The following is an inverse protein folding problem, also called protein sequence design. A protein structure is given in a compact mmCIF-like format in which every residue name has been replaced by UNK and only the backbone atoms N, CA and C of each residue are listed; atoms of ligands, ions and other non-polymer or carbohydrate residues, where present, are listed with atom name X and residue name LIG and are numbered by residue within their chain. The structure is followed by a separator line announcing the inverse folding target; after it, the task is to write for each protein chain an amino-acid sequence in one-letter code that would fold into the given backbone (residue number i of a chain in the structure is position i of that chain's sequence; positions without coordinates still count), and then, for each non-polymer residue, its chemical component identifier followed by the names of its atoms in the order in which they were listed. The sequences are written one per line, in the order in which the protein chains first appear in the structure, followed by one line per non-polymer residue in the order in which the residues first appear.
data_IF_843273080363
#
_entry.id   IF_843273080363
#
_cell.length_a   1.000
_cell.length_b   1.000
_cell.length_c   1.000
_cell.angle_alpha   90.00
_cell.angle_beta   90.00
_cell.angle_gamma   90.00
#
_symmetry.space_group_name_H-M   'P 1'
#
loop_
_entity.id
_entity.type
_entity.pdbx_description
1 polymer ?
#
# COMPACT_ATOMS: atom_id res chain seq x y z
N UNK A 1 21.15 -12.88 -29.47
CA UNK A 1 21.80 -12.00 -28.77
C UNK A 1 20.70 -11.41 -28.32
N UNK A 2 20.64 -11.09 -26.87
CA UNK A 2 19.43 -10.23 -26.40
C UNK A 2 19.85 -8.79 -26.24
N UNK A 3 19.44 -7.85 -26.74
CA UNK A 3 19.73 -6.28 -26.98
C UNK A 3 20.06 -5.90 -25.42
N UNK A 4 20.97 -5.59 -24.52
CA UNK A 4 21.47 -5.24 -23.25
C UNK A 4 20.86 -3.47 -23.18
N UNK A 5 20.22 -3.54 -22.34
CA UNK A 5 19.38 -1.73 -21.97
C UNK A 5 21.45 -1.11 -21.62
N UNK A 6 21.79 0.03 -21.92
CA UNK A 6 22.33 1.10 -22.23
C UNK A 6 23.17 1.00 -21.22
N UNK A 7 22.85 1.53 -19.92
CA UNK A 7 23.01 0.68 -18.67
C UNK A 7 23.53 0.18 -18.43
N UNK A 8 23.17 -1.31 -18.92
CA UNK A 8 24.28 -2.84 -18.67
C UNK A 8 25.50 -2.69 -19.46
N UNK A 9 25.70 -1.94 -20.08
CA UNK A 9 26.31 -1.83 -21.13
C UNK A 9 27.37 -0.97 -20.35
N UNK A 10 27.11 0.31 -20.20
CA UNK A 10 28.08 1.01 -19.37
C UNK A 10 28.53 0.91 -18.19
N UNK A 11 27.92 -0.18 -17.08
CA UNK A 11 28.19 -0.92 -16.04
C UNK A 11 29.15 -2.00 -16.22
N UNK A 12 29.01 -2.53 -17.26
CA UNK A 12 29.88 -3.64 -17.85
C UNK A 12 31.98 -3.01 -18.52
N UNK A 13 31.51 -1.62 -18.59
CA UNK A 13 32.82 -0.87 -19.28
C UNK A 13 33.14 -0.42 -18.43
N UNK A 14 32.68 0.73 -18.07
CA UNK A 14 33.00 2.39 -17.10
C UNK A 14 33.28 3.29 -17.42
N UNK A 15 32.72 2.82 -19.29
CA UNK A 15 33.27 3.88 -20.36
C UNK A 15 31.60 4.67 -20.56
N UNK A 16 32.15 5.85 -21.07
CA UNK A 16 30.50 6.28 -21.82
C UNK A 16 31.46 6.85 -23.46
N UNK A 17 30.67 6.33 -24.25
CA UNK A 17 30.50 7.30 -25.64
C UNK A 17 30.13 7.97 -26.34
N UNK A 18 30.70 9.05 -26.80
CA UNK A 18 29.66 10.08 -27.01
C UNK A 18 29.55 9.76 -28.73
N UNK A 19 28.51 10.46 -28.76
CA UNK A 19 28.07 10.71 -30.84
C UNK A 19 28.85 10.90 -31.65
N UNK A 20 30.24 11.47 -31.42
CA UNK A 20 31.64 11.92 -32.26
C UNK A 20 32.20 10.45 -32.51
N UNK A 21 31.90 9.38 -31.12
CA UNK A 21 32.72 8.14 -31.05
C UNK A 21 34.04 8.62 -29.89
N UNK A 22 33.82 9.88 -29.14
CA UNK A 22 35.08 9.96 -28.27
C UNK A 22 34.16 9.09 -26.86
N UNK A 23 35.75 8.38 -26.09
CA UNK A 23 35.67 7.36 -25.41
C UNK A 23 36.13 8.27 -24.04
N UNK A 24 35.06 8.40 -22.88
CA UNK A 24 35.05 8.82 -21.73
C UNK A 24 35.22 8.07 -20.79
N UNK A 25 36.00 8.39 -19.11
CA UNK A 25 35.73 7.21 -18.20
C UNK A 25 34.74 8.01 -17.15
N UNK A 26 34.05 6.91 -16.79
CA UNK A 26 32.69 7.50 -16.12
C UNK A 26 33.40 7.48 -14.38
N UNK A 27 32.78 8.50 -14.11
CA UNK A 27 33.21 8.97 -12.91
C UNK A 27 32.04 8.44 -11.49
N UNK A 28 30.74 9.03 -12.04
CA UNK A 28 29.58 8.60 -11.24
C UNK A 28 28.47 8.60 -12.20
N UNK A 29 27.71 7.21 -12.22
CA UNK A 29 26.18 7.40 -12.78
C UNK A 29 24.98 7.31 -11.81
N UNK A 30 23.87 7.29 -12.67
CA UNK A 30 22.32 7.37 -11.83
C UNK A 30 21.61 6.38 -13.02
N UNK A 31 20.87 5.59 -12.74
CA UNK A 31 20.36 5.20 -13.64
C UNK A 31 18.56 5.31 -13.25
N UNK A 32 17.96 6.36 -14.30
CA UNK A 32 16.69 6.49 -13.74
C UNK A 32 16.10 5.24 -14.69
N UNK A 33 14.54 5.01 -14.69
CA UNK A 33 13.71 4.13 -15.59
C UNK A 33 13.95 4.62 -16.72
N UNK A 34 13.80 5.36 -17.60
CA UNK A 34 13.54 5.90 -18.72
C UNK A 34 15.27 6.62 -19.31
N UNK A 35 15.85 6.84 -18.28
CA UNK A 35 17.05 7.92 -18.06
C UNK A 35 18.44 7.81 -17.23
N UNK A 36 19.61 7.79 -17.95
CA UNK A 36 20.74 7.44 -17.46
C UNK A 36 21.37 9.04 -17.32
N UNK A 37 21.95 8.98 -15.93
CA UNK A 37 22.49 10.51 -15.35
C UNK A 37 23.82 9.94 -15.35
N UNK A 38 24.57 10.92 -16.31
CA UNK A 38 26.52 10.33 -16.30
C UNK A 38 27.47 11.48 -16.11
N UNK A 39 28.05 11.09 -14.78
CA UNK A 39 29.11 12.04 -14.54
C UNK A 39 30.71 11.62 -15.17
N UNK A 40 31.42 12.35 -16.14
CA UNK A 40 32.41 11.99 -16.42
C UNK A 40 33.45 12.57 -15.82
N UNK A 41 34.97 11.76 -15.74
CA UNK A 41 36.38 11.78 -14.86
C UNK A 41 36.27 13.34 -15.42
N UNK A 42 36.29 13.88 -16.71
CA UNK A 42 36.79 15.20 -17.15
C UNK A 42 35.55 16.26 -16.80
N UNK A 43 34.41 15.83 -15.85
CA UNK A 43 33.64 16.93 -15.28
C UNK A 43 32.19 17.33 -16.22
N UNK A 44 32.02 16.73 -16.84
CA UNK A 44 31.43 16.53 -18.23
C UNK A 44 30.01 15.79 -17.56
N UNK A 45 28.95 16.76 -17.86
CA UNK A 45 27.50 16.04 -17.15
C UNK A 45 26.69 15.72 -18.66
N UNK A 46 25.88 14.47 -18.49
CA UNK A 46 25.16 14.14 -19.73
C UNK A 46 24.06 13.33 -19.03
N UNK A 47 22.66 13.55 -19.89
CA UNK A 47 21.22 13.14 -19.60
C UNK A 47 21.22 12.16 -20.96
N UNK A 48 21.40 10.65 -20.87
CA UNK A 48 21.10 9.81 -21.63
C UNK A 48 19.72 8.57 -22.02
N UNK A 49 18.88 8.83 -22.83
CA UNK A 49 17.86 7.89 -22.59
C UNK A 49 18.48 6.40 -22.67
N UNK A 50 17.82 5.65 -21.18
CA UNK A 50 18.57 4.10 -21.05
C UNK A 50 17.81 3.41 -22.66
N UNK A 51 18.04 3.33 -23.64
CA UNK A 51 17.43 2.63 -24.88
C UNK A 51 18.25 1.56 -25.37
N UNK A 52 17.65 0.42 -25.38
CA UNK A 52 18.64 -1.00 -26.27
C UNK A 52 18.63 -0.41 -27.52
N UNK A 53 18.17 0.56 -28.49
CA UNK A 53 18.33 0.99 -29.84
C UNK A 53 19.28 2.16 -30.31
N UNK A 54 20.11 2.81 -28.97
CA UNK A 54 20.24 3.91 -29.62
C UNK A 54 21.45 3.86 -30.12
N UNK A 55 22.35 4.96 -30.91
CA UNK A 55 23.21 4.74 -31.42
C UNK A 55 24.65 4.28 -30.62
N UNK A 56 24.85 4.87 -29.34
CA UNK A 56 25.94 4.61 -28.50
C UNK A 56 25.55 3.23 -28.16
N UNK A 57 24.44 2.63 -27.70
CA UNK A 57 24.10 1.14 -27.53
C UNK A 57 25.01 0.50 -28.26
N UNK A 58 24.21 0.48 -29.63
CA UNK A 58 24.89 -0.21 -31.09
C UNK A 58 26.38 -0.11 -30.83
N UNK A 59 26.88 1.28 -30.77
CA UNK A 59 28.56 1.20 -31.12
C UNK A 59 29.53 0.25 -29.83
N UNK A 60 28.64 0.42 -28.66
CA UNK A 60 29.12 -0.12 -27.32
C UNK A 60 29.54 -1.80 -27.80
N UNK A 61 28.20 -2.42 -28.09
CA UNK A 61 27.85 -3.55 -29.01
C UNK A 61 28.75 -4.30 -29.90
N UNK A 62 29.20 -2.65 -30.99
CA UNK A 62 30.34 -3.26 -32.36
C UNK A 62 31.72 -2.77 -31.15
N UNK A 63 32.15 -2.86 -30.27
CA UNK A 63 32.94 -2.18 -29.97
C UNK A 63 33.97 -0.54 -30.72
N UNK A 64 33.29 -0.12 -31.32
CA UNK A 64 33.29 1.17 -32.23
C UNK A 64 33.99 2.54 -31.66
N UNK A 65 35.10 2.90 -31.58
CA UNK A 65 35.35 4.07 -31.06
C UNK A 65 36.48 4.74 -31.87
N UNK A 66 36.81 6.35 -31.73
CA UNK A 66 37.15 6.90 -32.99
C UNK A 66 38.83 7.47 -31.85
N UNK A 67 38.34 7.97 -30.72
CA UNK A 67 39.76 8.53 -29.85
C UNK A 67 39.09 8.39 -28.53
N UNK A 68 40.38 8.82 -27.55
CA UNK A 68 39.99 8.76 -26.46
C UNK A 68 40.28 10.47 -25.79
N UNK A 69 39.26 10.55 -24.70
CA UNK A 69 39.02 11.74 -23.93
C UNK A 69 40.21 12.24 -23.40
N UNK A 70 40.77 13.42 -23.57
CA UNK A 70 42.56 13.77 -22.88
C UNK A 70 42.39 14.05 -21.65
N UNK A 71 41.20 14.61 -21.37
CA UNK A 71 40.96 14.81 -20.00
C UNK A 71 40.68 13.74 -18.77
N UNK A 72 40.02 12.84 -19.70
CA UNK A 72 39.88 11.40 -18.91
C UNK A 72 40.50 10.30 -18.13
N UNK A 73 42.00 10.51 -19.10
CA UNK A 73 42.83 9.26 -18.78
C UNK A 73 42.62 8.20 -19.01
N UNK A 74 41.87 8.06 -19.74
CA UNK A 74 41.26 6.44 -20.17
C UNK A 74 42.82 5.20 -20.81
N UNK A 75 42.76 4.41 -19.50
CA UNK A 75 43.68 3.95 -19.91
C UNK A 75 43.73 2.94 -20.92
N UNK A 76 44.94 2.35 -21.47
CA UNK A 76 45.04 1.51 -22.24
C UNK A 76 43.99 0.00 -21.92
N UNK A 77 44.35 -0.49 -20.47
CA UNK A 77 43.52 -1.51 -19.47
C UNK A 77 41.93 -1.06 -19.93
N UNK A 78 41.54 -0.43 -19.68
CA UNK A 78 39.98 0.17 -19.82
C UNK A 78 39.53 0.18 -21.73
N UNK A 79 40.58 0.46 -22.78
CA UNK A 79 40.58 0.30 -23.84
C UNK A 79 40.58 -1.27 -24.61
N UNK A 80 41.55 -2.40 -23.69
CA UNK A 80 41.68 -3.64 -24.27
C UNK A 80 40.04 -4.21 -23.46
N UNK A 81 39.93 -4.18 -22.09
CA UNK A 81 38.73 -4.19 -21.73
C UNK A 81 37.46 -3.78 -22.42
N UNK A 82 37.69 -2.93 -23.26
CA UNK A 82 36.08 -2.61 -23.74
C UNK A 82 36.43 -3.30 -25.46
N UNK A 83 37.45 -3.57 -25.51
CA UNK A 83 37.51 -4.29 -27.02
C UNK A 83 37.54 -5.93 -26.72
N UNK A 84 38.27 -6.21 -25.89
CA UNK A 84 37.89 -7.82 -25.06
C UNK A 84 36.80 -8.41 -24.62
N UNK A 85 35.83 -7.84 -24.30
CA UNK A 85 34.40 -8.42 -23.77
C UNK A 85 33.73 -8.97 -24.83
N UNK A 86 34.04 -10.00 -25.01
CA UNK A 86 33.62 -11.60 -25.96
C UNK A 86 32.91 -12.17 -25.11
N UNK A 87 31.73 -12.47 -24.57
CA UNK A 87 30.67 -13.64 -23.80
C UNK A 87 31.21 -13.97 -22.20
N UNK A 88 30.44 -14.05 -21.31
CA UNK A 88 30.27 -14.54 -20.10
C UNK A 88 31.42 -14.37 -18.92
N UNK A 89 30.89 -14.11 -17.87
CA UNK A 89 30.69 -14.86 -16.42
C UNK A 89 32.02 -14.47 -15.48
N UNK A 90 32.27 -13.68 -14.37
CA UNK A 90 32.47 -13.51 -13.22
C UNK A 90 34.37 -12.75 -13.29
N UNK A 91 34.42 -11.76 -12.28
CA UNK A 91 34.10 -11.69 -10.65
C UNK A 91 34.23 -10.49 -10.56
N UNK A 92 33.43 -10.26 -9.66
CA UNK A 92 33.68 -8.66 -7.96
C UNK A 92 34.36 -7.75 -8.05
N UNK A 93 34.19 -6.88 -8.11
CA UNK A 93 34.47 -5.46 -7.22
C UNK A 93 33.91 -5.47 -6.26
N UNK A 94 34.30 -4.96 -4.82
CA UNK A 94 34.26 -5.00 -3.44
C UNK A 94 32.55 -4.10 -3.22
N UNK A 95 31.61 -4.23 -3.48
CA UNK A 95 30.52 -3.39 -2.70
C UNK A 95 30.72 -3.18 -1.25
N UNK A 96 31.32 -2.55 -0.34
CA UNK A 96 31.42 -1.92 0.98
C UNK A 96 29.79 -2.14 1.49
N UNK A 97 28.78 -2.97 1.28
CA UNK A 97 27.20 -2.60 2.00
C UNK A 97 27.63 -3.72 3.45
N UNK A 98 27.57 -2.63 4.56
CA UNK A 98 27.46 -2.49 5.69
C UNK A 98 25.63 -2.82 5.52
N UNK A 99 25.26 -4.04 5.37
CA UNK A 99 24.19 -4.48 6.24
C UNK A 99 23.77 -4.63 7.59
N UNK A 100 23.26 -4.27 8.42
CA UNK A 100 22.35 -4.77 9.64
C UNK A 100 21.82 -6.14 9.87
N UNK A 101 21.89 -7.48 10.72
CA UNK A 101 20.81 -8.48 10.68
C UNK A 101 19.68 -8.09 10.13
N UNK A 102 18.92 -8.67 9.04
CA UNK A 102 17.55 -9.27 9.14
C UNK A 102 17.52 -9.88 9.69
N UNK A 103 16.09 -9.67 10.31
CA UNK A 103 15.02 -11.01 10.91
C UNK A 103 13.92 -11.66 9.58
N UNK A 104 14.23 -12.16 9.50
CA UNK A 104 13.53 -12.89 8.31
C UNK A 104 12.05 -13.18 8.86
N UNK A 105 11.08 -12.62 8.97
CA UNK A 105 9.37 -13.38 9.31
C UNK A 105 8.80 -14.03 8.22
N UNK A 106 8.47 -15.07 8.69
CA UNK A 106 7.76 -16.02 7.19
C UNK A 106 6.56 -15.29 6.76
N UNK A 107 6.35 -15.82 5.25
CA UNK A 107 5.49 -15.34 4.44
C UNK A 107 4.17 -16.69 4.76
N UNK A 108 2.73 -16.01 5.07
CA UNK A 108 1.84 -17.63 5.08
C UNK A 108 2.03 -17.67 3.75
N UNK A 109 1.27 -19.15 3.21
CA UNK A 109 1.12 -19.87 1.89
C UNK A 109 -0.18 -19.78 1.57
N UNK A 110 0.10 -19.33 0.49
CA UNK A 110 -1.35 -19.18 -0.50
C UNK A 110 -2.02 -20.66 -1.00
N UNK A 111 -3.24 -21.03 -0.42
CA UNK A 111 -3.59 -22.10 -0.32
C UNK A 111 -4.62 -21.81 -1.68
N UNK A 112 -4.11 -22.13 -3.17
CA UNK A 112 -4.77 -21.98 -3.77
C UNK A 112 -5.91 -22.96 -3.85
N UNK A 113 -7.38 -22.15 -4.29
CA UNK A 113 -8.54 -23.02 -4.38
C UNK A 113 -9.02 -23.01 -5.86
N UNK A 114 -9.27 -24.19 -6.23
CA UNK A 114 -9.68 -24.56 -7.99
C UNK A 114 -11.80 -23.83 -7.58
N UNK A 115 -12.13 -23.71 -8.64
CA UNK A 115 -13.58 -23.32 -8.77
C UNK A 115 -14.30 -24.68 -9.03
N UNK A 116 -15.37 -24.34 -8.31
CA UNK A 116 -16.10 -25.63 -8.56
C UNK A 116 -17.43 -25.20 -8.79
N UNK A 117 -18.38 -25.68 -10.07
CA UNK A 117 -19.30 -25.28 -10.77
C UNK A 117 -20.89 -24.98 -9.72
N UNK A 118 -21.53 -23.74 -10.69
CA UNK A 118 -22.95 -23.65 -10.04
C UNK A 118 -24.10 -24.32 -10.47
N UNK A 119 -24.89 -25.61 -9.29
CA UNK A 119 -25.76 -25.85 -9.78
C UNK A 119 -26.82 -25.37 -9.61
N UNK A 120 -28.02 -25.00 -10.12
CA UNK A 120 -29.77 -24.47 -10.12
C UNK A 120 -30.29 -25.62 -9.25
N UNK A 121 -31.39 -25.51 -8.74
CA UNK A 121 -32.10 -26.15 -8.23
C UNK A 121 -33.40 -25.90 -9.16
N UNK A 122 -33.79 -26.47 -10.01
CA UNK A 122 -35.25 -26.69 -11.40
C UNK A 122 -36.18 -27.24 -10.11
N UNK A 123 -37.09 -27.05 -9.64
CA UNK A 123 -38.43 -27.41 -9.30
C UNK A 123 -38.80 -28.68 -9.95
N UNK A 124 -39.23 -30.42 -9.84
CA UNK A 124 -39.95 -30.75 -10.20
C UNK A 124 -41.08 -31.73 -8.91
N UNK A 125 -42.12 -31.30 -9.35
CA UNK A 125 -43.27 -31.99 -8.40
C UNK A 125 -43.20 -33.91 -8.93
N UNK A 126 -43.87 -34.81 -7.89
CA UNK A 126 -44.26 -36.18 -8.31
C UNK A 126 -45.36 -36.41 -7.08
N UNK A 127 -46.22 -36.99 -7.89
CA UNK A 127 -47.40 -37.14 -7.34
C UNK A 127 -47.59 -38.15 -6.57
N UNK A 128 -48.69 -38.16 -5.55
CA UNK A 128 -49.53 -38.67 -4.77
C UNK A 128 -49.50 -40.64 -4.81
N UNK A 129 -49.51 -41.43 -4.06
CA UNK A 129 -50.27 -42.25 -3.92
C UNK A 129 -50.70 -42.85 -2.15
N UNK A 130 -52.11 -42.41 -1.65
CA UNK A 130 -52.88 -43.17 -0.50
C UNK A 130 -52.39 -44.13 0.34
N UNK A 131 -52.93 -44.62 1.32
CA UNK A 131 -52.76 -45.83 2.17
C UNK A 131 -53.14 -45.72 3.58
N UNK A 132 -54.43 -45.62 3.61
CA UNK A 132 -55.42 -46.34 5.14
C UNK A 132 -54.78 -46.20 6.59
N UNK A 133 -55.32 -45.57 7.56
CA UNK A 133 -55.85 -46.05 9.23
C UNK A 133 -55.89 -47.04 9.36
N UNK A 134 -55.80 -47.50 10.32
CA UNK A 134 -56.77 -47.20 11.53
C UNK A 134 -56.22 -47.31 12.59
N UNK A 135 -57.57 -46.46 13.91
CA UNK A 135 -56.19 -46.43 15.25
C UNK A 135 -56.65 -47.53 15.97
N UNK A 136 -56.45 -47.38 17.51
CA UNK A 136 -55.59 -46.44 18.52
C UNK A 136 -55.41 -47.66 19.23
N UNK A 137 -54.07 -48.00 20.22
CA UNK A 137 -53.89 -48.23 20.84
C UNK A 137 -53.08 -47.64 22.66
N UNK A 138 -53.92 -47.62 23.24
CA UNK A 138 -53.48 -46.76 24.98
C UNK A 138 -52.35 -47.35 25.10
N UNK A 139 -51.18 -46.65 25.22
CA UNK A 139 -50.09 -46.98 26.70
C UNK A 139 -49.90 -46.01 26.93
N UNK A 140 -49.52 -46.09 28.58
CA UNK A 140 -49.55 -44.99 29.80
C UNK A 140 -48.36 -44.32 30.02
N UNK A 141 -48.21 -42.87 29.96
CA UNK A 141 -47.53 -42.00 30.50
C UNK A 141 -46.61 -42.41 31.73
N UNK A 142 -45.17 -42.75 31.15
CA UNK A 142 -44.33 -42.78 32.29
C UNK A 142 -43.81 -40.94 32.26
N UNK A 143 -43.81 -40.47 32.92
CA UNK A 143 -43.06 -39.23 33.34
C UNK A 143 -41.33 -39.39 33.62
N UNK A 144 -41.05 -39.27 32.19
CA UNK A 144 -38.90 -39.04 32.88
C UNK A 144 -39.20 -37.59 32.21
N UNK A 145 -38.71 -35.99 32.78
CA UNK A 145 -38.90 -35.05 32.24
C UNK A 145 -36.74 -35.44 32.00
N UNK A 146 -36.42 -35.64 31.06
CA UNK A 146 -35.37 -35.30 30.11
C UNK A 146 -34.21 -34.00 31.08
N UNK A 147 -33.85 -34.40 32.03
CA UNK A 147 -32.39 -33.48 32.11
C UNK A 147 -32.32 -32.25 31.08
N UNK A 148 -32.21 -31.23 31.16
CA UNK A 148 -31.68 -30.28 30.39
C UNK A 148 -30.56 -30.26 29.78
N UNK A 149 -30.57 -30.80 28.71
CA UNK A 149 -29.27 -31.39 27.56
C UNK A 149 -28.80 -30.28 27.76
N UNK A 150 -27.27 -29.87 28.05
CA UNK A 150 -26.49 -28.65 27.79
C UNK A 150 -26.83 -27.98 26.25
N UNK A 151 -27.13 -27.18 26.16
CA UNK A 151 -27.44 -26.15 25.11
C UNK A 151 -26.38 -26.91 23.96
N UNK A 152 -26.48 -27.11 22.90
CA UNK A 152 -25.83 -27.51 21.51
C UNK A 152 -24.90 -26.63 21.20
N UNK A 153 -23.46 -26.70 20.89
CA UNK A 153 -22.27 -25.82 20.88
C UNK A 153 -23.06 -25.04 19.68
N UNK A 154 -22.63 -23.84 19.59
CA UNK A 154 -22.55 -22.88 18.26
C UNK A 154 -22.03 -23.24 17.20
N UNK A 155 -23.17 -23.24 15.87
CA UNK A 155 -22.32 -23.39 14.75
C UNK A 155 -21.50 -22.35 14.20
N UNK A 156 -20.64 -22.86 13.21
CA UNK A 156 -19.64 -21.70 12.43
C UNK A 156 -20.39 -20.47 11.99
N UNK A 157 -21.61 -20.26 11.48
CA UNK A 157 -22.03 -19.84 10.85
C UNK A 157 -23.22 -18.66 12.19
N UNK A 158 -23.34 -19.82 13.38
CA UNK A 158 -24.12 -18.90 14.12
C UNK A 158 -23.14 -18.00 14.88
N UNK A 159 -21.91 -18.49 14.99
CA UNK A 159 -20.62 -18.09 15.62
C UNK A 159 -20.41 -16.59 14.78
N UNK A 160 -20.32 -16.81 13.56
CA UNK A 160 -19.82 -15.41 12.65
C UNK A 160 -21.04 -14.56 12.68
N UNK A 161 -22.42 -14.76 12.78
CA UNK A 161 -23.16 -13.83 13.12
C UNK A 161 -23.40 -12.68 14.44
N UNK A 162 -22.79 -13.44 15.59
CA UNK A 162 -22.75 -13.34 16.90
C UNK A 162 -21.50 -12.49 16.98
N UNK A 163 -20.42 -12.74 16.30
CA UNK A 163 -19.60 -11.97 15.74
C UNK A 163 -19.62 -10.49 15.06
N UNK A 164 -20.16 -10.89 14.37
CA UNK A 164 -20.42 -9.38 13.25
C UNK A 164 -21.52 -8.40 14.35
N UNK A 165 -22.76 -9.01 15.45
CA UNK A 165 -23.17 -8.06 16.03
C UNK A 165 -22.32 -7.77 17.16
N UNK A 166 -21.19 -8.51 17.81
CA UNK A 166 -20.75 -7.86 18.80
C UNK A 166 -20.09 -6.66 18.69
N UNK A 167 -20.25 -5.44 19.94
CA UNK A 167 -19.30 -4.49 19.97
C UNK A 167 -17.69 -4.63 20.75
N UNK A 168 -16.91 -4.08 20.42
CA UNK A 168 -15.37 -4.11 21.31
C UNK A 168 -15.92 -3.94 23.12
N UNK A 169 -17.06 -3.38 23.26
CA UNK A 169 -17.50 -2.55 24.64
C UNK A 169 -18.27 -4.11 24.91
N UNK A 170 -18.56 -4.60 24.63
CA UNK A 170 -19.32 -6.00 25.02
C UNK A 170 -18.57 -7.41 25.79
N UNK A 171 -18.78 -6.88 26.47
CA UNK A 171 -18.29 -7.84 27.21
C UNK A 171 -19.03 -9.05 27.64
N UNK A 172 -19.31 -10.27 26.52
CA UNK A 172 -19.68 -11.03 26.38
C UNK A 172 -18.93 -12.39 26.56
N UNK A 173 -19.04 -13.58 27.27
CA UNK A 173 -18.46 -14.36 27.59
C UNK A 173 -19.42 -15.48 26.24
N UNK A 174 -18.75 -15.63 25.18
CA UNK A 174 -18.81 -16.75 23.70
C UNK A 174 -19.32 -17.93 24.65
N UNK A 175 -18.89 -18.50 25.87
CA UNK A 175 -19.17 -20.27 26.79
C UNK A 175 -20.35 -20.15 26.87
N UNK A 176 -21.24 -19.12 27.28
CA UNK A 176 -22.36 -18.90 28.03
C UNK A 176 -23.42 -19.78 27.55
N UNK A 177 -24.34 -20.85 28.52
CA UNK A 177 -25.15 -21.35 27.99
C UNK A 177 -26.53 -20.93 27.35
N UNK A 178 -26.82 -19.95 26.84
CA UNK A 178 -27.41 -19.13 26.09
C UNK A 178 -27.84 -19.38 24.89
N UNK A 179 -28.93 -20.35 24.93
CA UNK A 179 -29.67 -20.57 23.21
C UNK A 179 -29.03 -19.32 22.33
N UNK A 180 -28.62 -19.53 21.26
CA UNK A 180 -28.18 -18.70 19.91
C UNK A 180 -29.30 -17.77 19.67
N UNK A 181 -30.47 -17.74 19.74
CA UNK A 181 -31.73 -17.07 19.68
C UNK A 181 -32.00 -16.15 20.68
N UNK A 182 -31.34 -15.98 21.99
CA UNK A 182 -31.30 -15.11 22.72
C UNK A 182 -30.41 -14.07 23.17
N UNK A 183 -29.38 -15.01 22.52
CA UNK A 183 -27.89 -13.83 22.40
C UNK A 183 -27.80 -13.12 21.32
N UNK A 184 -28.50 -13.42 20.09
CA UNK A 184 -28.75 -12.72 18.54
C UNK A 184 -29.77 -11.59 19.26
N UNK A 185 -30.97 -11.74 19.83
CA UNK A 185 -31.80 -11.19 20.21
C UNK A 185 -31.85 -9.80 21.38
N UNK A 186 -30.36 -10.58 22.13
CA UNK A 186 -29.92 -9.27 22.94
C UNK A 186 -29.20 -8.44 22.25
N UNK A 187 -28.38 -8.93 21.23
CA UNK A 187 -26.92 -7.78 20.64
C UNK A 187 -27.81 -7.06 19.49
N UNK A 188 -28.71 -8.00 18.79
CA UNK A 188 -29.60 -6.77 17.99
C UNK A 188 -30.35 -5.54 18.64
N UNK A 189 -31.00 -6.04 19.65
CA UNK A 189 -31.52 -4.96 20.55
C UNK A 189 -30.35 -3.77 20.92
N UNK A 190 -29.43 -4.49 21.23
CA UNK A 190 -28.36 -3.28 21.90
C UNK A 190 -27.60 -2.32 20.60
N UNK A 191 -27.84 -3.40 19.81
CA UNK A 191 -27.20 -2.54 18.18
C UNK A 191 -27.99 -1.50 17.65
N UNK A 192 -29.20 -1.63 18.11
CA UNK A 192 -31.02 -0.99 17.62
C UNK A 192 -31.13 0.37 18.49
N UNK A 193 -30.56 0.34 19.92
CA UNK A 193 -29.90 1.22 21.05
C UNK A 193 -28.68 2.05 20.23
N UNK A 194 -27.50 1.30 19.79
CA UNK A 194 -26.79 2.12 19.73
C UNK A 194 -27.05 3.03 18.59
N UNK A 195 -27.61 2.63 17.40
CA UNK A 195 -27.86 3.20 16.04
C UNK A 195 -29.05 4.75 16.81
N UNK A 196 -29.89 4.37 17.80
CA UNK A 196 -31.14 5.50 18.09
C UNK A 196 -30.03 6.54 19.36
N UNK A 197 -28.60 6.33 20.05
CA UNK A 197 -27.82 6.76 20.38
C UNK A 197 -27.37 7.96 19.37
N UNK A 198 -26.74 7.13 18.53
CA UNK A 198 -26.17 8.55 17.20
C UNK A 198 -26.75 8.70 16.50
N UNK A 199 -28.27 8.72 16.04
CA UNK A 199 -29.20 9.70 15.55
C UNK A 199 -29.50 10.80 16.52
N UNK A 200 -29.80 10.40 17.85
CA UNK A 200 -30.36 11.58 18.63
C UNK A 200 -29.10 12.11 18.81
N UNK A 201 -27.50 12.46 19.29
CA UNK A 201 -26.82 12.87 19.62
C UNK A 201 -26.04 13.10 18.82
N UNK A 202 -25.05 13.07 17.96
CA UNK A 202 -23.62 13.81 17.33
C UNK A 202 -24.07 13.33 15.34
N UNK A 203 -25.03 12.30 14.96
CA UNK A 203 -25.12 12.30 13.61
C UNK A 203 -23.59 11.97 13.07
N UNK A 204 -22.76 11.61 13.83
CA UNK A 204 -21.67 11.81 12.72
C UNK A 204 -20.98 10.51 12.55
N UNK A 205 -20.73 10.11 10.94
CA UNK A 205 -19.26 9.08 10.87
C UNK A 205 -18.04 9.22 11.13
N UNK A 206 -18.13 7.86 12.16
CA UNK A 206 -16.56 8.01 12.10
C UNK A 206 -15.33 8.52 11.35
N UNK A 207 -15.12 7.99 9.76
CA UNK A 207 -14.48 8.16 9.22
C UNK A 207 -14.52 9.69 8.65
N UNK A 208 -15.69 9.87 8.31
CA UNK A 208 -16.10 11.72 8.24
C UNK A 208 -15.74 12.35 9.32
N UNK A 209 -15.71 12.45 10.36
CA UNK A 209 -15.27 13.18 11.91
C UNK A 209 -13.83 12.81 11.63
N UNK A 210 -13.05 11.51 11.81
CA UNK A 210 -11.83 11.45 11.57
C UNK A 210 -11.27 12.59 10.56
N UNK A 211 -11.37 12.25 9.22
CA UNK A 211 -11.14 13.13 8.38
C UNK A 211 -11.21 15.11 8.55
N UNK A 212 -12.34 15.32 9.21
CA UNK A 212 -12.26 16.54 9.63
C UNK A 212 -11.59 17.13 10.81
N UNK A 213 -11.13 16.25 11.68
CA UNK A 213 -9.88 16.34 12.70
C UNK A 213 -8.88 16.62 12.69
N UNK A 214 -8.21 15.79 11.29
CA UNK A 214 -7.17 15.33 10.69
C UNK A 214 -6.63 16.75 10.15
N UNK A 215 -7.97 17.15 9.15
CA UNK A 215 -7.68 18.09 8.23
C UNK A 215 -7.75 19.87 8.83
N UNK A 216 -8.52 19.62 9.96
CA UNK A 216 -7.97 20.51 11.32
C UNK A 216 -6.78 20.66 12.04
N UNK A 217 -6.20 19.94 12.30
CA UNK A 217 -4.69 19.21 13.09
C UNK A 217 -3.22 19.76 11.58
N UNK A 218 -3.91 19.45 10.56
CA UNK A 218 -2.79 19.98 9.37
C UNK A 218 -2.84 21.12 9.04
N UNK A 219 -4.24 22.41 8.96
CA UNK A 219 -4.36 23.44 8.38
C UNK A 219 -3.78 24.47 10.02
N UNK A 220 -4.18 23.69 10.88
CA UNK A 220 -3.90 24.65 12.34
C UNK A 220 -1.94 24.69 12.50
N UNK A 221 -1.26 23.84 11.52
CA UNK A 221 -0.05 23.63 11.36
C UNK A 221 0.82 24.10 9.86
N UNK A 222 -0.30 24.90 9.31
CA UNK A 222 0.09 25.63 8.15
C UNK A 222 0.45 24.63 7.15
N UNK A 223 -0.07 23.48 6.79
CA UNK A 223 -0.52 22.75 5.96
C UNK A 223 -1.72 23.27 4.87
N UNK A 224 -1.58 23.26 3.55
CA UNK A 224 -2.42 24.10 2.90
C UNK A 224 -2.82 22.19 2.06
N UNK A 225 -4.42 22.36 2.40
CA UNK A 225 -5.46 21.32 2.02
C UNK A 225 -5.57 20.90 0.61
N UNK A 226 -5.14 19.73 0.25
CA UNK A 226 -5.27 19.73 -1.80
C UNK A 226 -6.40 18.81 -1.86
N UNK A 227 -7.09 18.49 -2.56
CA UNK A 227 -8.38 17.95 -3.12
C UNK A 227 -7.98 17.62 -4.71
N UNK A 228 -7.45 16.54 -4.39
CA UNK A 228 -6.82 15.93 -6.05
C UNK A 228 -7.79 15.36 -6.59
N UNK A 229 -7.90 14.72 -8.11
CA UNK A 229 -8.81 13.49 -8.69
C UNK A 229 -8.02 12.51 -8.41
N UNK A 230 -9.44 11.73 -8.06
CA UNK A 230 -9.26 9.80 -7.42
C UNK A 230 -8.83 9.44 -8.95
N UNK A 231 -9.12 9.64 -10.32
CA UNK A 231 -8.90 8.93 -11.86
C UNK A 231 -7.81 10.07 -11.89
N UNK A 232 -6.73 8.93 -12.43
CA UNK A 232 -5.27 9.76 -12.21
C UNK A 232 -4.61 8.74 -13.95
N UNK A 233 -3.90 9.56 -14.49
CA UNK A 233 -3.10 8.58 -15.58
C UNK A 233 -2.46 7.15 -15.04
N UNK A 234 -2.32 6.34 -16.14
CA UNK A 234 -2.08 4.94 -15.69
C UNK A 234 -0.63 5.57 -15.80
N UNK A 235 0.21 6.25 -16.59
CA UNK A 235 1.62 6.96 -16.60
C UNK A 235 1.82 7.62 -15.28
N UNK A 236 1.01 7.81 -14.57
CA UNK A 236 1.60 8.15 -13.45
C UNK A 236 2.07 7.16 -12.35
N UNK A 237 1.52 5.37 -12.00
CA UNK A 237 1.49 4.51 -11.86
C UNK A 237 2.69 3.98 -12.22
N UNK A 238 2.93 4.35 -13.43
CA UNK A 238 4.44 3.89 -14.74
C UNK A 238 5.65 4.77 -13.64
N UNK A 239 5.30 5.97 -14.04
CA UNK A 239 6.47 7.15 -13.14
C UNK A 239 6.67 7.07 -11.66
N UNK A 240 5.56 6.06 -10.81
CA UNK A 240 6.26 6.18 -9.28
C UNK A 240 6.86 4.86 -9.46
N UNK A 241 7.69 4.19 -10.27
CA UNK A 241 8.33 3.19 -10.63
C UNK A 241 7.49 1.75 -10.00
N UNK A 242 6.12 1.62 -10.52
CA UNK A 242 5.47 0.38 -10.71
C UNK A 242 5.02 0.04 -11.80
N UNK A 243 5.71 -0.42 -12.62
CA UNK A 243 5.38 -1.05 -14.10
C UNK A 243 4.78 -2.72 -14.20
N UNK A 244 4.60 -3.09 -15.64
CA UNK A 244 3.71 -4.68 -15.54
C UNK A 244 4.38 -5.82 -14.91
N UNK A 245 5.65 -5.59 -14.70
CA UNK A 245 6.43 -6.96 -13.87
C UNK A 245 6.54 -7.03 -12.80
N UNK A 246 5.98 -5.73 -11.90
CA UNK A 246 5.90 -5.66 -10.48
C UNK A 246 4.41 -6.03 -9.63
N UNK A 247 4.63 -6.97 -8.80
CA UNK A 247 3.24 -7.31 -7.92
C UNK A 247 2.18 -6.54 -7.58
N UNK A 248 2.73 -4.95 -7.45
CA UNK A 248 2.15 -4.13 -7.01
C UNK A 248 1.38 -3.29 -8.02
N UNK A 249 1.63 -3.73 -9.80
CA UNK A 249 0.73 -3.64 -10.91
C UNK A 249 -0.19 -3.96 -10.66
N UNK A 250 -0.38 -5.21 -10.60
CA UNK A 250 -1.54 -6.34 -10.54
C UNK A 250 -2.49 -5.55 -9.20
N UNK A 251 -2.26 -4.92 -8.32
CA UNK A 251 -3.34 -3.76 -7.53
C UNK A 251 -3.58 -3.22 -7.81
N UNK A 252 -3.76 -2.43 -8.98
CA UNK A 252 -3.80 -1.96 -9.96
C UNK A 252 -5.42 -1.33 -10.50
N UNK A 253 -6.49 -0.96 -9.88
CA UNK A 253 -7.74 -0.96 -10.55
C UNK A 253 -7.68 -0.15 -11.80
N UNK A 254 -7.67 -0.60 -13.24
CA UNK A 254 -7.56 0.30 -14.22
C UNK A 254 -8.96 0.49 -15.04
N UNK A 255 -9.14 1.49 -15.21
CA UNK A 255 -10.30 2.04 -16.11
C UNK A 255 -10.31 1.74 -17.25
N UNK A 256 -9.54 2.24 -17.92
CA UNK A 256 -9.16 2.00 -19.27
C UNK A 256 -7.68 1.86 -19.82
N UNK A 257 -7.37 2.37 -20.99
CA UNK A 257 -5.67 2.32 -21.53
C UNK A 257 -5.12 3.06 -20.40
N UNK A 258 -5.64 3.92 -20.67
CA UNK A 258 -4.73 5.43 -20.22
C UNK A 258 -5.19 6.06 -18.64
N UNK A 259 -6.66 5.32 -18.05
CA UNK A 259 -6.70 6.08 -16.54
C UNK A 259 -6.67 5.00 -15.65
N UNK A 260 -6.40 4.85 -14.31
CA UNK A 260 -7.10 4.17 -13.61
C UNK A 260 -7.30 4.60 -11.78
N UNK A 261 -7.98 4.38 -10.96
CA UNK A 261 -8.32 4.69 -9.68
C UNK A 261 -7.14 4.73 -9.06
N UNK A 262 -6.58 6.13 -8.39
CA UNK A 262 -4.98 6.54 -7.61
C UNK A 262 -5.19 4.90 -6.67
N UNK A 263 -4.22 4.46 -6.43
CA UNK A 263 -3.57 3.88 -5.42
C UNK A 263 -2.71 3.93 -4.05
N UNK A 264 -2.38 5.38 -4.29
CA UNK A 264 -1.83 6.75 -3.39
C UNK A 264 -1.47 7.68 -3.83
N UNK A 265 -1.36 8.84 -3.15
CA UNK A 265 -1.47 10.51 -3.01
C UNK A 265 -0.35 10.61 -3.84
N UNK A 266 1.01 9.90 -3.49
CA UNK A 266 1.97 10.60 -4.04
C UNK A 266 2.09 11.31 -5.47
N UNK A 267 1.52 10.48 -6.50
CA UNK A 267 1.64 11.03 -7.67
C UNK A 267 1.36 13.04 -7.94
N UNK A 268 -0.16 12.63 -6.90
CA UNK A 268 -0.98 14.13 -7.50
C UNK A 268 0.05 15.13 -6.35
N UNK A 269 0.27 14.90 -5.02
CA UNK A 269 0.95 15.66 -4.88
C UNK A 269 2.63 16.05 -5.06
N UNK A 270 3.26 15.03 -5.63
CA UNK A 270 4.25 15.55 -6.36
C UNK A 270 4.16 16.24 -7.13
N UNK A 271 3.24 16.50 -8.40
CA UNK A 271 2.61 17.51 -9.31
C UNK A 271 2.64 18.98 -8.77
N UNK A 272 2.12 18.73 -7.22
CA UNK A 272 1.08 20.27 -6.71
C UNK A 272 2.79 20.72 -5.64
N UNK A 273 3.42 19.91 -5.00
CA UNK A 273 4.91 20.09 -5.03
C UNK A 273 5.76 21.26 -5.82
N UNK A 274 5.76 20.62 -7.01
CA UNK A 274 6.72 20.88 -8.11
C UNK A 274 5.66 22.26 -8.66
N UNK A 275 4.26 22.35 -8.58
CA UNK A 275 3.70 23.39 -8.87
C UNK A 275 3.81 25.11 -8.03
N UNK A 276 3.66 24.48 -6.75
CA UNK A 276 3.63 25.70 -5.95
C UNK A 276 5.14 26.03 -5.24
N UNK A 277 5.83 25.42 -5.53
CA UNK A 277 7.42 25.56 -5.49
C UNK A 277 7.65 27.16 -6.27
N UNK A 278 6.87 27.38 -7.46
CA UNK A 278 7.23 28.78 -8.12
C UNK A 278 6.26 30.44 -7.30
N UNK A 279 5.58 29.54 -6.64
CA UNK A 279 4.57 30.78 -5.91
C UNK A 279 4.40 30.73 -4.74
N UNK A 280 4.87 29.73 -3.87
CA UNK A 280 4.40 29.57 -2.31
C UNK A 280 5.94 29.97 -1.51
N UNK A 281 6.26 30.68 -0.74
CA UNK A 281 7.59 30.57 0.21
C UNK A 281 7.70 29.03 0.90
N UNK A 282 8.87 29.40 0.88
CA UNK A 282 9.67 28.18 1.64
C UNK A 282 9.50 27.98 3.51
N UNK A 283 9.39 26.82 4.20
CA UNK A 283 8.96 25.19 3.11
C UNK A 283 7.23 25.27 2.67
N UNK A 284 7.09 24.76 1.66
CA UNK A 284 5.80 24.48 1.07
C UNK A 284 5.47 22.91 2.15
N UNK A 285 4.56 23.17 2.86
CA UNK A 285 3.53 22.41 3.32
C UNK A 285 2.20 22.06 2.65
N UNK A 286 1.91 20.79 2.43
CA UNK A 286 0.42 20.14 1.84
C UNK A 286 -0.09 19.11 2.45
N UNK A 287 -0.84 18.79 2.00
CA UNK A 287 -1.50 17.29 2.94
C UNK A 287 -3.06 16.97 1.67
N UNK A 288 -3.05 16.31 1.98
CA UNK A 288 -4.56 15.41 1.54
C UNK A 288 -5.15 14.30 2.18
N UNK A 289 -6.48 14.35 1.95
CA UNK A 289 -6.57 13.16 2.56
C UNK A 289 -8.29 13.00 1.66
N UNK A 290 -8.39 11.78 1.35
CA UNK A 290 -9.06 10.95 0.41
C UNK A 290 -8.93 9.24 0.12
N UNK A 291 -10.02 9.22 -0.78
CA UNK A 291 -10.19 7.71 -1.47
C UNK A 291 -8.63 7.38 -2.17
N UNK A 292 -8.00 6.27 -1.63
CA UNK A 292 -7.44 5.34 -2.94
C UNK A 292 -7.64 3.56 -2.95
N UNK A 293 -7.33 3.27 -3.85
CA UNK A 293 -7.96 1.50 -4.28
C UNK A 293 -6.57 0.78 -4.63
N UNK A 294 -6.28 -0.50 -4.09
CA UNK A 294 -5.90 -1.11 -4.45
C UNK A 294 -6.80 -2.31 -4.21
N UNK A 295 -6.42 -3.68 -5.80
CA UNK A 295 -6.55 -5.04 -5.35
C UNK A 295 -6.01 -5.64 -4.38
N UNK A 296 -6.63 -6.19 -3.11
CA UNK A 296 -5.94 -6.76 -2.14
C UNK A 296 -6.58 -7.99 -1.98
N UNK A 297 -6.34 -9.05 -1.49
CA UNK A 297 -6.63 -10.16 -0.84
C UNK A 297 -7.88 -10.11 0.43
N UNK A 298 -8.60 -10.78 0.70
CA UNK A 298 -10.24 -10.01 1.67
C UNK A 298 -9.12 -10.51 2.72
N UNK A 299 -8.94 -9.88 3.69
CA UNK A 299 -7.63 -9.38 5.00
C UNK A 299 -8.65 -8.92 6.01
N UNK A 300 -8.22 -9.00 7.12
CA UNK A 300 -8.25 -8.43 8.73
C UNK A 300 -7.68 -7.30 8.47
N UNK A 301 -7.37 -6.69 7.84
CA UNK A 301 -6.00 -5.42 7.79
C UNK A 301 -6.07 -4.44 6.56
N UNK A 302 -6.71 -5.18 5.67
CA UNK A 302 -6.45 -4.90 4.01
C UNK A 302 -8.33 -4.62 3.76
N UNK A 303 -8.35 -3.33 2.65
CA UNK A 303 -9.28 -2.84 1.95
C UNK A 303 -9.37 -3.08 0.77
N UNK A 304 -9.99 -2.77 -0.33
CA UNK A 304 -9.71 -2.57 -1.72
C UNK A 304 -9.80 -0.83 -1.91
N UNK A 305 -11.36 -0.71 -1.04
CA UNK A 305 -11.18 0.73 -1.20
C UNK A 305 -10.47 0.80 0.19
N UNK A 306 -10.11 2.37 0.24
CA UNK A 306 -9.72 2.43 1.46
C UNK A 306 -9.24 4.74 2.17
N UNK A 307 -9.17 5.12 2.54
CA UNK A 307 -9.02 6.41 2.92
C UNK A 307 -7.15 6.87 3.08
N UNK A 308 -6.87 7.38 2.23
CA UNK A 308 -5.39 7.98 2.89
C UNK A 308 -5.27 9.29 3.44
N UNK A 309 -4.58 9.67 4.25
CA UNK A 309 -3.86 10.92 4.21
C UNK A 309 -2.82 10.83 4.12
N UNK A 310 -2.15 11.87 3.43
CA UNK A 310 -0.64 11.73 3.17
C UNK A 310 -0.21 13.74 3.38
N UNK A 311 0.70 13.91 4.49
CA UNK A 311 1.31 15.28 4.07
C UNK A 311 2.81 15.24 3.70
N UNK A 312 3.17 16.18 3.43
CA UNK A 312 4.60 16.58 2.59
C UNK A 312 4.96 18.07 3.08
N UNK A 313 6.56 18.29 3.15
CA UNK A 313 7.00 19.20 3.50
C UNK A 313 7.69 19.30 2.54
N UNK A 314 8.44 20.18 1.36
CA UNK A 314 9.28 20.50 0.81
C UNK A 314 10.03 21.81 0.87
N UNK A 315 11.52 21.70 0.90
CA UNK A 315 12.54 22.54 1.05
C UNK A 315 12.88 22.61 2.53
N UNK A 316 13.21 24.11 3.33
CA UNK A 316 14.17 23.73 4.42
C UNK A 316 12.89 23.34 5.35
N UNK A 317 14.29 22.48 6.56
CA UNK A 317 13.23 21.86 7.85
C UNK A 317 12.76 19.86 7.42
N UNK A 318 13.28 20.36 5.67
CA UNK A 318 13.00 18.93 5.76
C UNK A 318 13.97 17.65 6.47
N UNK A 319 14.18 17.13 7.18
CA UNK A 319 14.67 16.39 8.32
C UNK A 319 14.16 15.14 8.99
N UNK A 320 14.76 14.55 9.90
CA UNK A 320 14.16 12.82 10.40
C UNK A 320 13.75 13.54 11.22
N UNK A 321 14.46 13.93 12.06
CA UNK A 321 13.62 14.54 13.34
C UNK A 321 12.54 15.39 13.20
N UNK A 322 12.33 16.09 12.07
CA UNK A 322 10.99 16.82 12.09
C UNK A 322 9.89 16.59 11.61
N UNK A 323 10.16 15.30 10.60
CA UNK A 323 9.18 14.10 10.58
C UNK A 323 9.07 13.36 11.45
N UNK A 324 9.79 12.69 12.71
CA UNK A 324 9.44 12.12 13.63
C UNK A 324 8.53 12.88 14.57
N UNK A 325 9.08 14.12 14.77
CA UNK A 325 8.58 15.26 15.62
C UNK A 325 6.92 15.39 14.72
N UNK A 326 6.68 15.85 13.96
CA UNK A 326 5.27 16.02 13.42
C UNK A 326 4.35 14.55 13.31
N UNK A 327 5.06 13.37 12.96
CA UNK A 327 4.36 12.18 13.28
C UNK A 327 3.67 11.76 15.02
N UNK A 328 4.69 12.58 15.62
CA UNK A 328 4.50 11.95 17.33
C UNK A 328 2.85 13.06 17.79
N UNK A 329 3.52 14.15 17.29
CA UNK A 329 2.29 14.99 17.48
C UNK A 329 0.95 15.09 17.21
N UNK A 330 0.86 14.27 16.22
CA UNK A 330 -0.26 14.06 14.92
C UNK A 330 -0.81 12.62 15.90
N UNK A 331 -0.04 11.73 16.01
CA UNK A 331 -0.41 10.88 17.10
C UNK A 331 -1.01 11.00 18.42
N UNK A 332 -0.12 11.61 19.12
CA UNK A 332 -0.46 12.23 20.13
C UNK A 332 -1.56 13.21 20.53
N UNK A 333 -2.11 13.97 19.26
CA UNK A 333 -3.10 14.53 18.84
C UNK A 333 -4.36 13.24 18.63
N UNK A 334 -4.39 12.53 18.35
CA UNK A 334 -5.57 11.44 17.65
C UNK A 334 -5.27 10.17 19.26
N UNK A 335 -4.40 10.82 20.70
CA UNK A 335 -4.57 9.50 21.43
C UNK A 335 -3.96 8.17 21.20
N UNK A 336 -3.47 8.46 20.15
CA UNK A 336 -2.74 6.52 19.64
C UNK A 336 -1.60 6.31 19.99
N UNK A 337 -1.00 5.33 21.09
CA UNK A 337 -0.12 4.65 20.83
C UNK A 337 1.10 4.04 19.59
N UNK A 338 2.68 4.69 19.61
CA UNK A 338 3.09 3.76 18.56
C UNK A 338 4.61 3.85 18.94
N UNK A 339 5.04 3.23 17.88
CA UNK A 339 6.85 2.75 17.84
C UNK A 339 7.49 3.47 16.16
N UNK A 340 8.09 3.97 16.41
CA UNK A 340 8.83 3.84 14.66
C UNK A 340 10.09 3.06 14.58
N UNK A 341 9.62 2.08 13.58
CA UNK A 341 10.74 0.97 13.28
C UNK A 341 11.65 1.99 11.89
N UNK A 342 12.44 1.74 11.87
CA UNK A 342 13.33 1.35 10.24
C UNK A 342 13.05 0.50 9.07
N UNK A 343 12.35 0.82 7.91
CA UNK A 343 12.55 0.01 7.05
C UNK A 343 13.19 0.20 5.79
N UNK A 344 12.60 -0.67 4.39
CA UNK A 344 12.60 0.26 3.50
C UNK A 344 11.48 -0.61 2.63
N UNK A 345 11.45 -0.14 1.34
CA UNK A 345 10.26 -0.12 0.34
C UNK A 345 11.01 -0.07 -1.14
N UNK A 346 10.41 -0.53 -2.38
CA UNK A 346 10.49 -0.58 -3.13
C UNK A 346 10.55 0.56 -4.29
N UNK A 347 9.46 1.57 -3.52
CA UNK A 347 9.16 2.98 -4.44
C UNK A 347 10.14 4.14 -4.04
N UNK A 348 10.00 4.25 -2.66
CA UNK A 348 11.12 4.88 -1.95
C UNK A 348 12.55 5.05 -1.63
N UNK A 349 12.63 3.40 -1.19
CA UNK A 349 14.16 2.98 -0.67
C UNK A 349 13.93 2.86 0.29
N UNK A 350 14.90 3.43 1.64
CA UNK A 350 14.92 3.60 3.27
C UNK A 350 13.60 4.32 3.35
N UNK A 351 12.89 3.74 4.42
CA UNK A 351 11.54 4.12 5.48
C UNK A 351 11.75 4.46 6.69
N UNK A 352 10.88 5.12 6.91
CA UNK A 352 10.39 4.69 8.56
C UNK A 352 8.79 3.90 8.66
N UNK A 353 8.33 3.12 9.16
CA UNK A 353 7.39 2.29 9.05
C UNK A 353 6.84 2.92 10.49
N UNK A 354 5.43 3.21 11.43
CA UNK A 354 5.10 3.69 12.49
C UNK A 354 3.83 2.34 12.65
N UNK A 355 4.18 1.87 14.00
CA UNK A 355 3.50 0.55 14.20
C UNK A 355 2.62 0.72 15.47
N UNK A 356 1.57 -0.15 15.88
CA UNK A 356 0.98 0.00 16.63
C UNK A 356 0.68 -1.81 16.87
N UNK A 357 1.54 -2.34 18.22
CA UNK A 357 2.09 -3.34 18.24
C UNK A 357 2.43 -4.28 16.75
N UNK A 358 1.37 -5.08 16.41
CA UNK A 358 2.30 -5.76 14.92
C UNK A 358 1.34 -4.99 13.53
N UNK A 359 0.49 -3.90 14.15
CA UNK A 359 0.03 -3.24 12.85
C UNK A 359 0.50 -1.94 12.12
N UNK A 360 0.88 -1.89 11.12
CA UNK A 360 1.82 -0.85 10.49
C UNK A 360 0.29 -0.05 10.16
N UNK A 361 0.54 1.63 10.79
CA UNK A 361 -0.46 2.63 10.58
C UNK A 361 0.04 3.58 9.59
N UNK A 362 1.02 4.09 9.54
CA UNK A 362 2.14 4.36 8.36
C UNK A 362 3.60 3.84 7.64
N UNK A 363 3.64 4.14 6.62
CA UNK A 363 5.23 4.31 5.85
C UNK A 363 5.98 6.06 5.64
N UNK A 364 6.71 6.52 6.02
CA UNK A 364 7.23 7.42 6.24
C UNK A 364 8.43 8.00 5.23
N UNK A 365 9.11 8.65 4.97
CA UNK A 365 9.85 9.13 3.69
C UNK A 365 10.93 10.24 4.08
N UNK A 366 11.96 10.27 4.12
CA UNK A 366 13.13 11.63 4.47
C UNK A 366 13.90 11.30 2.61
N UNK A 367 13.61 12.43 1.89
CA UNK A 367 14.28 12.42 0.45
C UNK A 367 15.16 14.08 0.75
N UNK A 368 15.59 13.65 -0.18
CA UNK A 368 15.54 13.33 -1.43
C UNK A 368 15.60 11.93 -1.64
N UNK A 369 14.64 11.24 -2.94
CA UNK A 369 14.84 10.10 -3.36
C UNK A 369 15.25 10.01 -5.15
N UNK A 370 15.84 8.87 -5.73
CA UNK A 370 16.13 9.35 -6.75
C UNK A 370 15.18 9.32 -7.97
N UNK A 371 13.39 8.92 -7.17
CA UNK A 371 12.44 8.95 -7.87
C UNK A 371 11.89 10.61 -8.01
N UNK A 372 12.58 11.64 -7.58
CA UNK A 372 11.78 12.94 -7.06
C UNK A 372 12.15 13.58 -8.66
N UNK A 373 13.18 13.21 -9.49
CA UNK A 373 13.65 13.90 -10.90
C UNK A 373 12.56 13.50 -11.73
N UNK A 374 12.06 11.89 -12.12
CA UNK A 374 10.77 12.14 -12.75
C UNK A 374 9.58 13.15 -12.63
N UNK A 375 9.56 13.47 -10.99
CA UNK A 375 8.17 14.49 -11.00
C UNK A 375 9.02 15.72 -11.14
N UNK A 376 10.17 16.24 -11.29
CA UNK A 376 10.60 17.32 -11.00
C UNK A 376 10.82 18.37 -10.04
N UNK A 377 10.98 16.96 -9.02
CA UNK A 377 11.49 17.87 -7.73
C UNK A 377 12.78 17.61 -7.77
N UNK A 378 13.44 18.90 -6.96
CA UNK A 378 15.05 18.87 -6.77
C UNK A 378 15.22 19.71 -5.16
N UNK A 379 14.24 19.46 -4.21
CA UNK A 379 14.58 20.38 -3.05
C UNK A 379 14.40 19.01 -2.40
N UNK A 380 14.96 18.77 -1.23
CA UNK A 380 14.52 17.91 0.07
C UNK A 380 13.36 17.76 0.45
N UNK A 381 12.56 16.69 0.61
CA UNK A 381 11.36 16.87 1.68
C UNK A 381 11.13 15.59 2.33
N UNK A 382 10.44 16.01 3.04
CA UNK A 382 9.67 14.34 4.32
C UNK A 382 8.29 14.37 3.70
N UNK A 383 7.80 13.48 4.41
CA UNK A 383 6.11 12.99 4.08
C UNK A 383 6.39 12.13 4.60
N UNK A 384 4.37 11.27 5.17
CA UNK A 384 4.50 10.55 5.75
C UNK A 384 2.69 9.66 5.34
N UNK A 385 2.11 8.85 4.78
CA UNK A 385 1.06 8.15 4.34
C UNK A 385 0.50 7.34 5.74
N UNK A 386 -0.92 7.64 6.16
CA UNK A 386 -1.83 6.84 6.68
C UNK A 386 -2.71 6.70 6.35
N UNK A 387 -3.80 5.20 6.61
CA UNK A 387 -4.79 4.95 6.35
C UNK A 387 -5.57 4.91 7.37
N UNK A 388 -6.49 6.01 6.88
CA UNK A 388 -7.49 6.48 8.21
C UNK A 388 -8.33 5.42 8.61
N UNK A 389 -9.12 4.30 8.09
CA UNK A 389 -9.83 3.25 8.26
C UNK A 389 -8.84 2.45 9.57
N UNK A 390 -7.74 2.08 9.72
CA UNK A 390 -6.23 1.58 10.38
C UNK A 390 -6.26 2.51 11.81
N UNK A 391 -6.36 4.10 11.59
CA UNK A 391 -6.40 4.80 12.81
C UNK A 391 -7.49 4.26 13.49
N UNK A 392 -8.97 4.42 13.06
CA UNK A 392 -10.35 4.06 13.59
C UNK A 392 -10.12 2.73 13.92
N UNK A 393 -9.84 2.08 13.56
CA UNK A 393 -9.68 0.21 14.11
C UNK A 393 -9.00 0.32 15.50
N UNK A 394 -7.27 0.94 15.32
CA UNK A 394 -6.85 0.92 16.91
C UNK A 394 -7.63 2.11 17.77
N UNK A 395 -8.24 3.26 16.91
CA UNK A 395 -9.11 4.28 18.27
C UNK A 395 -10.04 3.59 18.92
N UNK A 396 -11.01 2.73 18.31
CA UNK A 396 -12.43 2.02 18.32
C UNK A 396 -11.80 0.70 19.22
N UNK A 397 -10.86 -0.08 18.50
CA UNK A 397 -10.09 -1.41 18.89
C UNK A 397 -10.86 -2.47 17.81
N UNK A 398 -11.71 -2.29 17.04
CA UNK A 398 -12.12 -2.93 16.21
C UNK A 398 -11.03 -4.30 15.83
N UNK A 399 -11.99 -5.44 15.65
CA UNK A 399 -11.50 -6.38 15.78
C UNK A 399 -10.89 -6.81 13.70
N UNK A 400 -11.74 -5.91 13.30
CA UNK A 400 -11.39 -6.46 11.80
C UNK A 400 -11.47 -4.56 11.22
N UNK A 401 -10.86 -4.68 10.24
CA UNK A 401 -10.97 -3.11 9.52
C UNK A 401 -11.66 -2.53 8.54
N UNK A 402 -12.91 -3.48 8.01
CA UNK A 402 -14.40 -3.52 7.37
C UNK A 402 -15.32 -2.43 8.55
N UNK A 403 -14.77 -2.63 9.95
CA UNK A 403 -15.99 -1.84 10.68
C UNK A 403 -15.37 -0.59 10.22
N UNK A 404 -14.62 0.17 10.16
CA UNK A 404 -13.79 1.51 9.80
C UNK A 404 -13.78 1.84 8.91
N UNK A 405 -14.55 1.13 7.73
CA UNK A 405 -14.30 1.19 6.32
C UNK A 405 -15.72 1.95 5.71
N UNK A 406 -15.62 2.38 4.35
CA UNK A 406 -17.31 2.85 3.83
C UNK A 406 -17.82 1.36 3.68
N UNK A 407 -18.74 1.07 4.16
CA UNK A 407 -19.36 -0.18 4.16
C UNK A 407 -21.16 0.10 4.13
N UNK A 408 -21.96 -0.38 3.61
CA UNK A 408 -23.14 -0.21 3.71
C UNK A 408 -23.40 -1.96 4.94
N UNK A 409 -22.89 -2.59 5.36
CA UNK A 409 -22.72 -3.98 6.07
C UNK A 409 -22.28 -3.30 7.51
N UNK A 410 -21.65 -1.95 7.71
CA UNK A 410 -21.08 -1.44 9.00
C UNK A 410 -21.33 0.09 9.01
N UNK A 411 -21.72 0.54 10.05
CA UNK A 411 -22.02 2.23 9.98
C UNK A 411 -21.50 2.49 11.84
N UNK A 412 -20.32 3.20 11.80
CA UNK A 412 -19.66 3.18 13.29
C UNK A 412 -19.39 2.12 13.81
N UNK A 413 -19.08 1.23 13.03
CA UNK A 413 -18.35 -0.54 13.20
C UNK A 413 -19.98 -1.05 13.96
N UNK A 414 -20.86 -0.66 13.94
CA UNK A 414 -22.14 -1.27 14.03
C UNK A 414 -22.64 -1.97 13.13
N UNK A 415 -23.04 -3.35 13.37
CA UNK A 415 -23.97 -4.09 11.83
C UNK A 415 -25.08 -3.09 11.33
N UNK A 416 -24.77 -3.51 10.59
CA UNK A 416 -26.47 -2.85 9.19
C UNK A 416 -27.85 -3.68 9.29
N UNK A 417 -27.34 -5.38 9.33
CA UNK A 417 -27.95 -6.34 9.05
C UNK A 417 -28.75 -6.41 11.07
N UNK A 418 -29.56 -6.14 11.11
CA UNK A 418 -30.25 -6.09 12.99
C UNK A 418 -31.27 -6.81 12.41
#
# INVERSE_FOLDING_TARGET
MDKKPLDALISATGLWMSRTGMLHKIKHYEVSRRKIYIEMACGDHLIVNNSRSCRTARAFRHHKYRKTCKHCKVSNEDITNFLTNSSESKTSVKVKVVSAPKVKKAMPKSVSRAPKPLENPSAQASTNKSGSVPSPAKSALSSSVPASAPAPALTRSQLDRVEALLSPEDKISLNVTKPFRELESELVTRRKDDFQRIYADDRENYLGKLERDITKFFVDRGFLEIKSPILIPAEYVERMGINSDIELSKQVFRIDKNLCLRPMLAPNLYNYLRKLDRILPDPIKIFEIGPCYRKESDGKEHLEEFTMVNFCQMGSGCTRENLEALIKEFLDYLEIDFEIIGDSCMVYGDTLDIMHGDLELSSAVVGPVPLDREWGIDKPWIGAGFGLERLLKVMHNFKNIKRASRSESYYNGISTSL
#
